data_IF_848766121244
#
_entry.id   IF_848766121244
#
_cell.length_a   1.000
_cell.length_b   1.000
_cell.length_c   1.000
_cell.angle_alpha   90.00
_cell.angle_beta   90.00
_cell.angle_gamma   90.00
#
_symmetry.space_group_name_H-M   'P 1'
#
loop_
_entity.id
_entity.type
_entity.pdbx_description
1 polymer ?
#
# COMPACT_ATOMS: atom_id res chain seq x y z
N UNK A 1 19.51 5.30 26.21
CA UNK A 1 18.34 5.15 26.76
C UNK A 1 16.98 6.28 26.10
N UNK A 2 16.84 5.14 25.02
CA UNK A 2 15.67 6.29 24.08
C UNK A 2 14.49 5.91 24.91
N UNK A 3 13.49 6.61 25.17
CA UNK A 3 11.98 5.96 25.20
C UNK A 3 11.02 5.88 24.08
N UNK A 4 10.65 4.56 23.91
CA UNK A 4 9.94 4.29 22.86
C UNK A 4 8.66 4.93 23.28
N UNK A 5 7.73 5.71 22.56
CA UNK A 5 6.23 6.12 22.97
C UNK A 5 5.42 4.86 23.20
N UNK A 6 4.98 4.85 24.20
CA UNK A 6 3.90 3.20 23.89
C UNK A 6 3.09 3.76 23.52
N UNK A 7 2.28 3.34 22.06
CA UNK A 7 1.15 4.13 21.65
C UNK A 7 0.21 3.18 22.24
N UNK A 8 -0.12 3.84 23.52
CA UNK A 8 -1.55 3.19 24.46
C UNK A 8 -3.01 3.59 23.21
N UNK A 9 -3.77 2.72 22.74
CA UNK A 9 -4.98 3.03 22.55
C UNK A 9 -5.73 3.95 23.15
N UNK A 10 -5.74 5.60 23.00
CA UNK A 10 -6.77 5.93 23.68
C UNK A 10 -7.92 5.60 23.72
N UNK A 11 -8.76 5.61 24.21
CA UNK A 11 -10.51 5.15 24.71
C UNK A 11 -10.90 6.50 23.27
N UNK A 12 -11.39 6.36 22.26
CA UNK A 12 -12.03 7.07 21.11
C UNK A 12 -12.95 7.62 21.80
N UNK A 13 -13.56 8.51 21.81
CA UNK A 13 -14.51 9.41 22.10
C UNK A 13 -15.65 9.02 21.29
N UNK A 14 -16.94 8.61 22.17
CA UNK A 14 -18.18 8.18 21.55
C UNK A 14 -18.70 9.51 20.34
N UNK A 15 -18.90 8.65 19.25
CA UNK A 15 -19.03 9.51 18.21
C UNK A 15 -20.63 9.51 17.72
N UNK A 16 -21.31 8.60 18.62
CA UNK A 16 -22.75 8.57 18.32
C UNK A 16 -23.70 8.75 19.76
N UNK A 17 -24.59 9.51 20.08
CA UNK A 17 -25.15 9.45 21.20
C UNK A 17 -26.56 9.34 21.27
N UNK A 18 -27.14 8.63 22.05
CA UNK A 18 -28.70 8.16 21.82
C UNK A 18 -28.90 9.46 22.65
N UNK A 19 -30.17 10.29 22.02
CA UNK A 19 -30.72 11.09 23.04
C UNK A 19 -32.41 10.98 23.49
N UNK A 20 -33.40 9.96 22.96
CA UNK A 20 -34.66 9.80 23.53
C UNK A 20 -34.29 7.89 23.42
N UNK A 21 -35.07 7.32 23.90
CA UNK A 21 -35.02 5.73 24.08
C UNK A 21 -34.31 5.17 24.44
N UNK A 22 -34.45 3.93 24.30
CA UNK A 22 -33.66 2.70 25.38
C UNK A 22 -33.34 1.30 24.16
N UNK A 23 -32.27 2.03 23.24
CA UNK A 23 -32.18 0.73 22.19
C UNK A 23 -31.11 -0.47 22.78
N UNK A 24 -31.86 -1.56 22.16
CA UNK A 24 -31.10 -2.86 22.68
C UNK A 24 -29.81 -2.69 22.23
N UNK A 25 -28.75 -3.42 22.89
CA UNK A 25 -27.18 -3.43 22.56
C UNK A 25 -27.07 -3.87 21.25
N UNK A 26 -28.36 -4.86 20.64
CA UNK A 26 -28.62 -5.47 19.57
C UNK A 26 -28.56 -4.49 17.89
N UNK A 27 -30.01 -3.85 18.68
CA UNK A 27 -29.64 -2.53 17.95
C UNK A 27 -28.67 -1.77 17.89
N UNK A 28 -27.98 -1.27 18.51
CA UNK A 28 -27.35 -0.49 18.28
C UNK A 28 -26.00 -1.00 17.73
N UNK A 29 -25.45 -2.28 17.83
CA UNK A 29 -24.68 -2.92 16.67
C UNK A 29 -25.22 -2.91 15.41
N UNK A 30 -26.34 -3.57 15.06
CA UNK A 30 -26.50 -3.56 13.69
C UNK A 30 -26.77 -2.62 13.09
N UNK A 31 -26.76 -0.96 13.92
CA UNK A 31 -26.84 0.01 13.24
C UNK A 31 -25.28 0.78 13.00
N UNK A 32 -24.68 0.28 14.17
CA UNK A 32 -22.90 0.36 13.76
C UNK A 32 -22.65 -0.43 12.55
N UNK A 33 -22.92 -1.47 12.50
CA UNK A 33 -22.54 -2.56 11.11
C UNK A 33 -22.98 -1.99 9.76
N UNK A 34 -24.24 -1.17 9.84
CA UNK A 34 -24.75 -0.53 8.40
C UNK A 34 -23.67 0.74 8.30
N UNK A 35 -23.47 1.49 9.34
CA UNK A 35 -22.81 2.37 9.26
C UNK A 35 -21.33 2.25 9.02
N UNK A 36 -20.98 1.28 9.53
CA UNK A 36 -19.19 0.80 8.65
C UNK A 36 -19.32 0.12 7.30
N UNK A 37 -20.74 -0.44 7.04
CA UNK A 37 -20.08 -1.16 5.54
C UNK A 37 -20.29 0.30 4.55
N UNK A 38 -21.17 1.25 4.33
CA UNK A 38 -20.98 2.01 3.50
C UNK A 38 -19.94 3.23 3.64
N UNK A 39 -18.77 3.09 4.63
CA UNK A 39 -17.76 4.29 4.54
C UNK A 39 -16.73 3.31 4.44
N UNK A 40 -16.54 2.01 4.06
CA UNK A 40 -15.16 1.19 3.62
C UNK A 40 -14.64 1.81 2.17
N UNK A 41 -14.04 2.07 1.73
CA UNK A 41 -13.05 2.39 0.79
C UNK A 41 -13.08 1.00 -0.37
N UNK A 42 -12.99 0.76 -1.66
CA UNK A 42 -12.48 0.14 -1.71
C UNK A 42 -11.12 -0.60 -1.89
N UNK A 43 -11.35 -1.44 -1.38
CA UNK A 43 -9.69 -1.88 -1.41
C UNK A 43 -9.00 -1.20 -2.49
N UNK A 44 -7.09 -0.97 -1.84
CA UNK A 44 -6.50 -0.10 -2.27
C UNK A 44 -6.38 -1.08 -3.89
N UNK A 45 -5.95 -0.42 -5.15
CA UNK A 45 -5.89 -1.15 -6.15
C UNK A 45 -4.47 -1.75 -6.46
N UNK A 46 -4.06 -3.12 -6.55
CA UNK A 46 -3.09 -3.79 -6.80
C UNK A 46 -1.88 -3.14 -6.76
N UNK A 47 -0.59 -3.22 -6.10
CA UNK A 47 0.67 -2.15 -6.49
C UNK A 47 0.61 -2.75 -7.78
N UNK A 48 1.28 -1.52 -8.80
CA UNK A 48 1.87 -2.03 -9.97
C UNK A 48 3.03 -2.37 -10.27
N UNK A 49 3.06 -3.37 -10.79
CA UNK A 49 4.46 -4.05 -10.91
C UNK A 49 5.62 -3.45 -10.93
N UNK A 50 6.41 -3.62 -10.27
CA UNK A 50 7.80 -2.56 -9.95
C UNK A 50 8.52 -2.81 -11.24
N UNK A 51 8.66 -1.49 -12.06
CA UNK A 51 9.67 -1.64 -13.30
C UNK A 51 11.02 -1.68 -12.53
N UNK A 52 11.71 -1.48 -11.56
CA UNK A 52 12.26 -2.12 -10.90
C UNK A 52 12.92 -3.18 -10.36
N UNK A 53 14.07 -3.32 -10.88
CA UNK A 53 14.95 -5.00 -10.60
C UNK A 53 14.31 -5.56 -12.00
N UNK A 54 13.57 -5.17 -13.01
CA UNK A 54 13.82 -5.84 -14.33
C UNK A 54 15.43 -6.13 -15.02
N UNK A 55 15.00 -7.17 -15.79
CA UNK A 55 16.53 -7.95 -16.13
C UNK A 55 17.52 -7.19 -17.34
N UNK A 56 16.29 -5.86 -17.78
CA UNK A 56 17.44 -4.96 -18.42
C UNK A 56 18.26 -3.78 -17.51
N UNK A 57 17.63 -3.92 -16.20
CA UNK A 57 18.26 -2.90 -15.37
C UNK A 57 19.70 -3.46 -14.97
N UNK A 58 20.10 -4.66 -15.08
CA UNK A 58 20.85 -5.78 -14.91
C UNK A 58 21.95 -5.32 -15.68
N UNK A 59 21.53 -4.83 -16.94
CA UNK A 59 21.88 -4.65 -18.15
C UNK A 59 22.35 -2.40 -18.71
N UNK A 60 22.11 -2.19 -17.25
CA UNK A 60 22.83 -1.18 -16.76
C UNK A 60 24.72 -0.60 -17.30
N UNK A 61 25.06 -0.95 -18.24
CA UNK A 61 26.45 -1.02 -18.84
C UNK A 61 26.75 0.60 -18.13
N UNK A 62 27.97 0.93 -17.64
CA UNK A 62 28.52 2.11 -17.33
C UNK A 62 28.87 2.61 -19.07
N UNK A 63 29.12 3.80 -19.07
CA UNK A 63 29.56 4.56 -20.77
C UNK A 63 30.33 4.17 -21.07
N UNK A 64 31.04 3.58 -20.00
CA UNK A 64 32.92 3.17 -20.83
C UNK A 64 32.96 1.43 -20.76
N UNK A 65 31.76 0.83 -20.85
CA UNK A 65 31.97 -0.61 -20.88
C UNK A 65 32.07 -0.83 -22.02
N UNK A 66 33.27 -2.06 -21.99
CA UNK A 66 33.81 -2.34 -23.61
C UNK A 66 32.63 -3.79 -23.45
N UNK A 67 31.47 -4.19 -22.72
CA UNK A 67 30.27 -5.70 -22.74
C UNK A 67 29.84 -4.86 -24.28
N UNK A 68 29.24 -3.33 -23.72
CA UNK A 68 28.14 -2.89 -24.64
C UNK A 68 28.74 -2.69 -26.05
N UNK A 69 30.20 -2.43 -26.42
CA UNK A 69 30.78 -2.44 -27.79
C UNK A 69 30.77 -3.70 -28.16
N UNK A 70 31.05 -4.91 -27.38
CA UNK A 70 31.08 -5.70 -28.21
C UNK A 70 29.73 -6.50 -28.37
N UNK A 71 28.70 -5.71 -27.58
CA UNK A 71 27.22 -6.76 -27.88
C UNK A 71 26.71 -5.61 -29.10
N UNK A 72 27.07 -4.38 -29.02
CA UNK A 72 26.93 -3.68 -30.31
C UNK A 72 27.20 -3.98 -31.94
N UNK A 73 28.64 -4.41 -31.73
CA UNK A 73 29.49 -5.04 -33.05
C UNK A 73 28.73 -6.32 -33.35
N UNK A 74 28.53 -7.23 -32.84
CA UNK A 74 27.86 -9.02 -32.24
C UNK A 74 26.33 -8.87 -33.07
N UNK A 75 25.81 -7.19 -33.21
CA UNK A 75 24.59 -7.36 -33.52
C UNK A 75 24.74 -7.02 -34.85
N UNK A 76 25.56 -5.47 -34.92
CA UNK A 76 25.37 -5.05 -36.79
C UNK A 76 26.08 -6.52 -37.78
N UNK A 77 26.99 -7.18 -36.84
CA UNK A 77 27.42 -8.21 -37.88
C UNK A 77 26.55 -9.35 -37.84
N UNK A 78 25.43 -9.63 -36.94
CA UNK A 78 24.04 -10.34 -37.95
C UNK A 78 23.47 -9.95 -38.25
N UNK A 79 23.30 -9.00 -39.07
CA UNK A 79 22.44 -7.97 -40.13
C UNK A 79 23.39 -8.54 -41.12
#
# INVERSE_FOLDING_TARGET
>A
MSAEPTDQPQPSEPHIRVLKGQPTDAELAALIAVLGSVGSPPPPPAPEPTRWGLPVDKLRYPVFSWQKITLQEMIHMRQ
#
